data_IF_762634303835
#
_entry.id   IF_762634303835
#
_cell.length_a   1.000
_cell.length_b   1.000
_cell.length_c   1.000
_cell.angle_alpha   90.00
_cell.angle_beta   90.00
_cell.angle_gamma   90.00
#
_symmetry.space_group_name_H-M   'P 1'
#
loop_
_entity.id
_entity.type
_entity.pdbx_description
1 polymer ?
#
# COMPACT_ATOMS: atom_id res chain seq x y z
N UNK A 1 -9.77 -5.44 -21.00
CA UNK A 1 -9.68 -6.74 -20.00
C UNK A 1 -10.52 -5.92 -18.60
N UNK A 2 -11.52 -6.07 -18.44
CA UNK A 2 -11.46 -5.88 -17.40
C UNK A 2 -10.68 -6.06 -16.28
N UNK A 3 -10.33 -5.49 -15.27
CA UNK A 3 -9.38 -5.46 -14.30
C UNK A 3 -10.04 -6.65 -13.43
N UNK A 4 -9.71 -7.50 -12.43
CA UNK A 4 -10.05 -8.37 -11.67
C UNK A 4 -10.39 -7.94 -10.08
N UNK A 5 -9.88 -6.58 -10.15
CA UNK A 5 -9.13 -6.02 -9.10
C UNK A 5 -10.59 -5.51 -8.34
N UNK A 6 -11.21 -5.57 -7.05
CA UNK A 6 -12.30 -4.65 -6.89
C UNK A 6 -11.72 -3.49 -6.43
N UNK A 7 -12.44 -2.44 -6.82
CA UNK A 7 -12.22 -0.92 -6.14
C UNK A 7 -12.39 -0.55 -5.08
N UNK A 8 -11.76 -0.04 -4.15
CA UNK A 8 -11.72 0.49 -3.28
C UNK A 8 -11.26 2.02 -2.78
N UNK A 9 -12.27 2.68 -2.46
CA UNK A 9 -12.08 3.91 -2.27
C UNK A 9 -11.63 4.51 -0.76
N UNK A 10 -10.57 5.06 -0.18
CA UNK A 10 -9.85 5.44 0.77
C UNK A 10 -9.52 6.53 0.94
N UNK A 11 -10.16 7.04 2.06
CA UNK A 11 -9.99 8.47 2.49
C UNK A 11 -8.52 8.37 3.32
N UNK A 12 -7.80 9.56 2.87
CA UNK A 12 -6.41 9.73 3.56
C UNK A 12 -5.96 10.94 3.18
N UNK A 13 -5.13 11.27 4.58
CA UNK A 13 -5.08 13.02 4.92
C UNK A 13 -4.63 12.88 3.52
N UNK A 14 -4.41 14.76 3.78
CA UNK A 14 -3.08 15.82 2.48
C UNK A 14 -2.42 14.82 2.38
N UNK A 15 -1.61 15.05 3.32
CA UNK A 15 0.18 15.17 3.52
C UNK A 15 0.60 13.82 3.41
N UNK A 16 -0.22 12.77 3.82
CA UNK A 16 -0.05 11.20 3.82
C UNK A 16 -0.11 11.14 1.95
N UNK A 17 -1.98 11.47 1.35
CA UNK A 17 -1.35 11.11 -0.10
C UNK A 17 -0.47 11.99 -0.92
N UNK A 18 0.28 13.36 -0.51
CA UNK A 18 1.04 13.47 -1.31
C UNK A 18 2.98 12.72 -1.37
N UNK A 19 2.56 12.51 -0.07
CA UNK A 19 3.96 11.54 0.41
C UNK A 19 3.67 10.59 -0.19
N UNK A 20 2.40 10.19 -0.37
CA UNK A 20 2.07 8.57 -1.42
C UNK A 20 2.82 9.02 -2.62
N UNK A 21 2.83 9.94 -2.95
CA UNK A 21 2.53 10.37 -4.56
C UNK A 21 3.90 9.97 -5.07
N UNK A 22 4.83 11.07 -3.91
CA UNK A 22 6.39 11.21 -4.26
C UNK A 22 6.91 10.50 -4.31
N UNK A 23 6.30 9.24 -3.25
CA UNK A 23 6.89 8.17 -3.04
C UNK A 23 6.72 6.75 -4.78
N UNK A 24 5.82 6.63 -5.13
CA UNK A 24 5.32 6.46 -5.90
C UNK A 24 6.21 6.51 -7.00
N UNK A 25 6.39 8.57 -7.56
CA UNK A 25 7.14 8.45 -8.35
C UNK A 25 8.40 8.30 -8.29
N UNK A 26 9.14 8.65 -7.10
CA UNK A 26 10.80 7.78 -6.80
C UNK A 26 11.05 6.70 -7.18
N UNK A 27 9.89 5.66 -7.21
CA UNK A 27 9.87 4.21 -7.19
C UNK A 27 9.22 4.07 -8.56
N UNK A 28 9.13 4.52 -9.42
CA UNK A 28 8.53 4.79 -11.17
C UNK A 28 7.06 3.62 -11.05
N UNK A 29 6.45 3.73 -10.50
CA UNK A 29 5.17 2.75 -10.34
C UNK A 29 4.12 3.72 -10.10
N UNK A 30 2.76 3.36 -10.12
CA UNK A 30 1.43 4.10 -9.62
C UNK A 30 1.42 4.14 -8.51
N UNK A 31 0.75 5.37 -8.05
CA UNK A 31 -0.22 5.38 -6.51
C UNK A 31 -0.77 4.26 -6.05
N UNK A 32 -1.36 3.11 -7.02
CA UNK A 32 -2.25 1.81 -6.48
C UNK A 32 -1.04 1.03 -5.97
N UNK A 33 -0.35 0.84 -7.37
CA UNK A 33 0.93 -0.13 -6.98
C UNK A 33 1.95 0.03 -5.44
N UNK A 34 2.29 1.63 -5.58
CA UNK A 34 2.90 1.79 -4.22
C UNK A 34 2.12 1.61 -2.93
N UNK A 35 1.01 1.85 -2.72
CA UNK A 35 -0.49 1.80 -1.89
C UNK A 35 0.26 0.02 -1.49
N UNK A 36 0.06 -0.81 -2.67
CA UNK A 36 -0.38 -2.35 -2.57
C UNK A 36 0.87 -2.86 -1.85
N UNK A 37 1.77 -2.84 -2.41
CA UNK A 37 3.41 -3.16 -1.52
C UNK A 37 3.44 -2.31 -0.38
N UNK A 38 3.20 -1.56 0.24
CA UNK A 38 3.47 -0.95 1.75
C UNK A 38 2.40 -1.93 2.51
N UNK A 39 1.01 -2.10 1.86
CA UNK A 39 0.12 -3.15 2.74
C UNK A 39 0.96 -4.70 2.76
N UNK A 40 0.78 -4.79 1.49
CA UNK A 40 1.90 -6.15 1.56
C UNK A 40 2.77 -6.71 2.62
N UNK A 41 3.87 -5.42 2.69
CA UNK A 41 4.65 -5.09 3.64
C UNK A 41 4.54 -5.33 5.07
N UNK A 42 3.32 -4.39 5.31
CA UNK A 42 3.00 -4.51 6.69
C UNK A 42 2.25 -5.79 6.96
N UNK A 43 1.81 -6.24 5.99
CA UNK A 43 1.12 -7.68 6.13
C UNK A 43 2.39 -8.28 7.09
N UNK A 44 3.11 -8.95 6.17
CA UNK A 44 4.33 -9.40 6.02
C UNK A 44 4.83 -9.14 7.71
N UNK A 45 5.13 -8.21 7.95
CA UNK A 45 5.66 -8.06 9.08
C UNK A 45 4.66 -7.83 10.15
N UNK A 46 3.52 -7.92 10.25
CA UNK A 46 2.26 -8.40 11.14
C UNK A 46 2.66 -9.55 11.45
N UNK A 47 2.18 -10.51 10.35
CA UNK A 47 1.93 -12.22 10.48
C UNK A 47 3.31 -12.14 11.33
N UNK A 48 4.65 -11.91 10.76
CA UNK A 48 5.95 -12.40 11.74
C UNK A 48 5.64 -12.09 12.59
N UNK A 49 5.34 -11.01 13.35
CA UNK A 49 5.21 -10.70 14.95
C UNK A 49 3.99 -11.74 15.79
N UNK A 50 3.28 -11.98 14.88
CA UNK A 50 1.49 -12.49 15.59
C UNK A 50 2.08 -13.87 15.72
N UNK A 51 3.25 -14.60 14.47
CA UNK A 51 4.17 -16.06 14.74
C UNK A 51 5.19 -15.62 15.74
N UNK A 52 5.56 -14.81 16.24
CA UNK A 52 6.88 -14.88 17.68
C UNK A 52 6.56 -14.65 18.64
N UNK A 53 4.77 -14.46 18.81
CA UNK A 53 4.09 -14.21 19.88
C UNK A 53 3.28 -15.45 20.29
N UNK A 54 2.95 -16.41 19.77
CA UNK A 54 2.58 -17.47 19.62
C UNK A 54 3.48 -18.83 20.42
#
# INVERSE_FOLDING_TARGET
>A
MARIDEQTNVRLPAELKEWLKAQAAAARRSVTAELIVRLEQSRTAQEAKHAAHA
#
